data_IF_789745180665
#
_entry.id   IF_789745180665
#
_cell.length_a   1.000
_cell.length_b   1.000
_cell.length_c   1.000
_cell.angle_alpha   90.00
_cell.angle_beta   90.00
_cell.angle_gamma   90.00
#
_symmetry.space_group_name_H-M   'P 1'
#
loop_
_entity.id
_entity.type
_entity.pdbx_description
1 polymer ?
#
# COMPACT_ATOMS: atom_id res chain seq x y z
N UNK A 1 46.22 22.03 52.70
CA UNK A 1 45.57 21.35 53.39
C UNK A 1 44.12 21.34 52.12
N UNK A 2 43.78 20.27 51.96
CA UNK A 2 43.90 19.22 50.23
C UNK A 2 42.80 20.31 49.52
N UNK A 3 43.01 20.66 48.18
CA UNK A 3 42.16 20.83 47.03
C UNK A 3 40.50 19.45 47.21
N UNK A 4 39.82 19.57 46.60
CA UNK A 4 39.33 18.68 46.55
C UNK A 4 38.18 19.53 45.36
N UNK A 5 38.14 19.59 44.09
CA UNK A 5 37.40 19.36 42.79
C UNK A 5 36.47 18.27 42.72
N UNK A 6 34.93 18.48 43.09
CA UNK A 6 33.84 17.57 42.38
C UNK A 6 33.22 17.95 41.30
N UNK A 7 34.04 17.51 39.92
CA UNK A 7 33.39 16.46 39.02
C UNK A 7 31.93 16.52 38.63
N UNK A 8 32.32 17.39 37.51
CA UNK A 8 31.29 16.64 36.33
C UNK A 8 30.76 15.77 36.45
N UNK A 9 29.00 15.70 36.63
CA UNK A 9 28.44 14.55 36.20
C UNK A 9 28.03 14.39 34.57
N UNK A 10 28.83 13.48 33.96
CA UNK A 10 28.25 13.04 32.98
C UNK A 10 26.53 12.87 32.92
N UNK A 11 26.04 13.61 32.16
CA UNK A 11 24.45 13.29 32.11
C UNK A 11 24.17 12.96 30.82
N UNK A 12 24.51 11.70 30.04
CA UNK A 12 24.22 10.73 29.19
C UNK A 12 23.32 10.38 29.40
N UNK A 13 22.03 11.02 29.61
CA UNK A 13 21.01 10.23 30.03
C UNK A 13 20.26 10.49 28.37
N UNK A 14 20.30 9.00 28.15
CA UNK A 14 19.47 9.16 27.05
C UNK A 14 18.20 9.85 26.66
N UNK A 15 17.38 10.79 26.30
CA UNK A 15 16.05 11.02 27.02
C UNK A 15 14.96 9.96 26.43
N UNK A 16 13.86 9.61 26.95
CA UNK A 16 13.20 8.72 26.38
C UNK A 16 12.44 9.34 25.34
N UNK A 17 12.15 8.72 23.98
CA UNK A 17 11.42 8.99 23.19
C UNK A 17 10.12 9.53 23.43
N UNK A 18 9.97 10.84 22.62
CA UNK A 18 8.24 11.26 22.82
C UNK A 18 7.57 10.20 22.03
N UNK A 19 6.21 10.36 22.71
CA UNK A 19 5.49 9.31 21.93
C UNK A 19 4.08 10.15 21.65
N UNK A 20 3.30 9.94 20.73
CA UNK A 20 2.48 10.27 19.87
C UNK A 20 1.22 9.52 20.24
N UNK A 21 -0.02 9.44 21.63
CA UNK A 21 -0.87 8.94 21.13
C UNK A 21 -2.12 9.19 20.70
N UNK A 22 -2.09 10.37 19.71
CA UNK A 22 -3.16 11.23 19.10
C UNK A 22 -2.78 11.53 17.66
N UNK A 23 -3.22 12.13 16.49
CA UNK A 23 -3.04 12.90 15.68
C UNK A 23 -4.13 13.73 15.53
N UNK A 24 -3.25 15.08 14.75
CA UNK A 24 -3.98 15.94 14.19
C UNK A 24 -3.85 15.93 12.75
N UNK A 25 -4.79 16.56 12.16
CA UNK A 25 -5.01 16.91 10.00
C UNK A 25 -3.32 17.76 10.21
N UNK A 26 -2.91 18.46 10.56
CA UNK A 26 -1.73 19.41 10.54
C UNK A 26 -0.59 18.31 10.84
N UNK A 27 -0.38 17.28 12.02
CA UNK A 27 0.60 16.82 12.04
C UNK A 27 0.49 15.29 11.06
N UNK A 28 -0.63 15.15 10.35
CA UNK A 28 -0.13 13.82 9.17
C UNK A 28 0.11 14.81 7.97
N UNK A 29 -0.29 15.86 7.89
CA UNK A 29 0.10 17.03 6.59
C UNK A 29 1.53 17.01 6.92
N UNK A 30 1.79 17.69 7.77
CA UNK A 30 3.42 17.37 8.20
C UNK A 30 4.45 15.91 7.57
N UNK A 31 3.77 15.29 8.41
CA UNK A 31 4.24 13.75 8.32
C UNK A 31 4.53 13.31 6.82
N UNK A 32 3.07 13.75 5.71
CA UNK A 32 3.15 13.63 4.30
C UNK A 32 4.47 14.49 3.55
N UNK A 33 4.27 16.01 4.06
CA UNK A 33 5.28 16.74 3.27
C UNK A 33 6.96 16.23 3.40
N UNK A 34 6.86 15.66 5.06
CA UNK A 34 8.58 14.86 5.18
C UNK A 34 8.71 13.98 3.99
N UNK A 35 8.20 13.48 3.16
CA UNK A 35 8.17 12.23 2.64
C UNK A 35 8.20 12.50 1.14
N UNK A 36 8.31 14.11 0.98
CA UNK A 36 8.38 15.13 -0.28
C UNK A 36 6.74 14.66 -1.06
N UNK A 37 5.43 14.76 -0.83
CA UNK A 37 4.40 15.20 -0.85
C UNK A 37 4.13 16.02 -1.14
N UNK A 38 3.23 16.66 -1.63
CA UNK A 38 2.59 17.86 -1.60
C UNK A 38 0.82 17.52 -1.11
N UNK A 39 0.91 19.17 0.03
CA UNK A 39 -0.49 18.51 0.59
C UNK A 39 -1.68 19.48 0.46
N UNK A 40 -2.84 19.50 0.20
CA UNK A 40 -3.90 20.52 -0.21
C UNK A 40 -4.85 19.90 1.64
N UNK A 41 -4.66 21.02 2.31
CA UNK A 41 -5.83 21.30 3.43
C UNK A 41 -7.17 21.63 2.58
N UNK A 42 -8.20 20.77 3.23
CA UNK A 42 -9.78 20.64 2.79
C UNK A 42 -10.26 20.90 4.04
N UNK A 43 -11.88 21.50 3.89
CA UNK A 43 -13.14 21.63 4.94
C UNK A 43 -14.06 20.89 4.34
N UNK A 44 -14.48 19.66 4.54
CA UNK A 44 -15.77 18.76 4.14
C UNK A 44 -16.49 19.06 5.05
N UNK A 45 -18.12 19.24 5.04
CA UNK A 45 -19.11 19.68 5.85
C UNK A 45 -18.46 19.77 7.11
N UNK A 46 -17.42 20.46 7.61
CA UNK A 46 -17.03 20.87 8.62
C UNK A 46 -15.97 20.40 9.32
N UNK A 47 -15.24 19.18 8.63
CA UNK A 47 -14.35 18.13 8.95
C UNK A 47 -12.85 18.60 8.04
N UNK A 48 -12.26 18.43 8.58
CA UNK A 48 -10.49 18.80 7.98
C UNK A 48 -10.40 17.50 7.23
N UNK A 49 -10.04 17.96 6.20
CA UNK A 49 -9.32 16.60 4.76
C UNK A 49 -7.97 17.04 4.25
N UNK A 50 -7.18 15.64 4.15
CA UNK A 50 -6.01 15.81 4.06
C UNK A 50 -6.10 14.97 2.82
N UNK A 51 -5.84 15.88 1.70
CA UNK A 51 -5.40 15.27 0.63
C UNK A 51 -4.01 15.80 0.05
N UNK A 52 -3.58 14.62 -0.71
CA UNK A 52 -1.98 14.71 -1.34
C UNK A 52 -1.70 13.80 -2.23
N UNK A 53 -0.56 13.86 -3.13
CA UNK A 53 -0.36 13.12 -4.67
C UNK A 53 1.06 12.02 -4.33
N UNK A 54 0.99 11.28 -5.01
CA UNK A 54 2.25 10.29 -4.98
C UNK A 54 2.16 9.40 -6.15
N UNK A 55 3.47 9.21 -6.86
CA UNK A 55 3.70 8.82 -8.96
C UNK A 55 2.35 9.58 -9.25
N UNK A 56 2.24 10.75 -9.39
CA UNK A 56 0.90 11.42 -10.10
C UNK A 56 -0.63 11.27 -9.74
N UNK A 57 -1.09 10.37 -8.57
CA UNK A 57 -2.16 9.84 -8.45
C UNK A 57 -2.59 10.04 -7.21
N UNK A 58 -3.49 10.66 -6.70
CA UNK A 58 -4.25 11.56 -5.42
C UNK A 58 -4.53 10.56 -4.79
N UNK A 59 -4.21 10.89 -3.52
CA UNK A 59 -4.64 9.68 -2.02
C UNK A 59 -5.30 10.88 -1.41
N UNK A 60 -5.48 10.47 -0.49
CA UNK A 60 -6.60 11.30 0.79
C UNK A 60 -6.34 10.73 2.37
N UNK A 61 -6.82 11.31 3.22
CA UNK A 61 -6.68 10.93 4.91
C UNK A 61 -8.15 10.44 5.09
N UNK A 62 -8.37 9.17 5.48
CA UNK A 62 -9.66 8.96 6.10
C UNK A 62 -9.48 8.96 7.59
N UNK A 63 -9.78 10.10 8.47
CA UNK A 63 -10.01 9.67 9.85
C UNK A 63 -11.06 8.17 10.47
N UNK A 64 -10.12 7.56 11.19
CA UNK A 64 -10.85 7.40 12.19
C UNK A 64 -11.66 7.23 13.25
N UNK A 65 -11.07 6.71 14.56
CA UNK A 65 -11.41 6.77 15.99
C UNK A 65 -11.52 8.72 16.06
N UNK A 66 -11.83 9.23 16.58
CA UNK A 66 -11.88 10.41 17.57
C UNK A 66 -11.17 9.91 18.81
N UNK A 67 -10.37 11.31 19.60
CA UNK A 67 -9.96 11.06 20.94
C UNK A 67 -11.17 11.59 21.55
N UNK A 68 -11.09 11.74 22.85
CA UNK A 68 -11.36 12.75 23.98
C UNK A 68 -11.35 14.14 23.72
N UNK A 69 -10.27 14.57 22.48
CA UNK A 69 -10.19 15.75 22.54
C UNK A 69 -10.43 16.16 20.94
N UNK A 70 -11.21 17.26 20.82
CA UNK A 70 -11.96 17.64 19.72
C UNK A 70 -10.62 17.71 18.85
N UNK A 71 -10.88 17.15 17.20
CA UNK A 71 -10.14 17.01 16.75
C UNK A 71 -8.73 16.35 16.48
N UNK A 72 -8.80 15.47 16.98
CA UNK A 72 -7.75 14.64 17.41
C UNK A 72 -8.32 12.86 17.23
N UNK A 73 -7.45 12.10 16.58
CA UNK A 73 -7.32 10.70 16.11
C UNK A 73 -6.42 9.97 16.65
N UNK A 74 -6.87 9.10 17.27
CA UNK A 74 -6.53 7.41 17.45
C UNK A 74 -5.43 6.79 16.12
N UNK A 75 -6.44 7.21 15.56
CA UNK A 75 -6.44 6.08 13.74
C UNK A 75 -6.96 6.81 13.17
N UNK A 76 -6.16 6.54 11.72
CA UNK A 76 -6.36 6.82 10.08
C UNK A 76 -6.12 5.71 9.23
N UNK A 77 -6.89 6.24 7.82
CA UNK A 77 -6.86 4.83 6.95
C UNK A 77 -6.28 6.26 5.53
N UNK A 78 -5.27 5.83 5.18
CA UNK A 78 -4.55 6.87 4.09
C UNK A 78 -5.40 5.74 3.00
N UNK A 79 -5.86 6.26 2.04
CA UNK A 79 -6.96 5.84 0.75
C UNK A 79 -6.57 6.79 -0.78
N UNK A 80 -6.23 5.67 -1.54
CA UNK A 80 -5.96 5.78 -2.95
C UNK A 80 -7.01 5.33 -3.42
N UNK A 81 -8.14 6.18 -3.94
CA UNK A 81 -9.22 5.28 -4.97
C UNK A 81 -9.01 5.81 -6.55
N UNK A 82 -9.10 5.00 -7.48
CA UNK A 82 -8.63 4.22 -8.73
C UNK A 82 -10.06 4.35 -9.42
N UNK A 83 -10.49 4.91 -10.49
CA UNK A 83 -11.52 4.87 -11.34
C UNK A 83 -10.86 3.17 -12.27
N UNK A 84 -11.69 2.71 -12.27
CA UNK A 84 -11.76 1.66 -13.68
C UNK A 84 -11.91 2.29 -14.72
N UNK A 85 -10.96 2.03 -15.66
CA UNK A 85 -11.91 3.12 -17.33
C UNK A 85 -12.77 2.51 -17.58
N UNK A 86 -12.16 1.22 -18.10
CA UNK A 86 -13.18 -0.32 -19.09
C UNK A 86 -12.56 -1.28 -18.59
N UNK A 87 -14.03 -2.18 -18.75
CA UNK A 87 -14.28 -3.40 -18.52
C UNK A 87 -14.27 -3.68 -17.03
N UNK A 88 -14.42 -4.92 -16.75
CA UNK A 88 -14.46 -5.80 -15.64
C UNK A 88 -12.97 -5.45 -14.95
N UNK A 89 -12.72 -5.04 -13.60
CA UNK A 89 -11.84 -5.86 -12.99
C UNK A 89 -11.33 -7.14 -13.39
N UNK A 90 -9.82 -7.88 -13.66
CA UNK A 90 -9.59 -9.06 -13.79
C UNK A 90 -9.91 -9.95 -12.86
N UNK A 91 -10.21 -10.82 -13.00
CA UNK A 91 -10.41 -12.02 -11.75
C UNK A 91 -9.06 -12.26 -10.92
N UNK A 92 -8.61 -12.52 -10.02
CA UNK A 92 -8.05 -13.23 -8.94
C UNK A 92 -7.01 -11.33 -8.59
N UNK A 93 -7.12 -10.67 -9.65
CA UNK A 93 -6.38 -9.11 -9.42
C UNK A 93 -6.49 -8.91 -7.79
N UNK A 94 -7.30 -8.69 -7.04
CA UNK A 94 -7.59 -8.73 -5.90
C UNK A 94 -7.05 -9.15 -4.70
N UNK A 95 -7.30 -10.60 -4.86
CA UNK A 95 -7.02 -11.94 -4.10
C UNK A 95 -5.08 -11.99 -4.36
N UNK A 96 -4.74 -12.07 -5.36
CA UNK A 96 -3.22 -12.16 -5.79
C UNK A 96 -2.27 -10.51 -4.96
N UNK A 97 -2.97 -9.49 -5.48
CA UNK A 97 -2.33 -8.85 -4.20
C UNK A 97 -2.32 -8.63 -2.74
N UNK A 98 -3.39 -8.99 -1.96
CA UNK A 98 -3.74 -9.33 -0.66
C UNK A 98 -3.04 -10.30 -0.08
N UNK A 99 -2.30 -11.77 -1.36
CA UNK A 99 -1.66 -12.70 -0.79
C UNK A 99 -0.49 -12.20 -1.08
N UNK A 100 0.38 -11.44 -1.54
CA UNK A 100 1.42 -10.91 -1.48
C UNK A 100 1.66 -9.49 -0.87
N UNK A 101 1.04 -8.82 -0.19
CA UNK A 101 1.21 -7.66 0.43
C UNK A 101 -0.09 -7.96 1.74
N UNK A 102 0.99 -7.29 2.62
CA UNK A 102 1.02 -7.21 4.05
C UNK A 102 0.23 -5.59 4.74
N UNK A 103 0.41 -4.44 3.79
CA UNK A 103 0.06 -3.54 4.64
C UNK A 103 -0.58 -2.38 4.22
N UNK A 104 -1.25 -3.07 2.70
CA UNK A 104 -2.05 -2.27 2.05
C UNK A 104 -2.92 -3.24 1.72
N UNK A 105 -4.33 -3.22 1.55
CA UNK A 105 -5.93 -3.70 0.78
C UNK A 105 -6.10 -2.94 0.07
N UNK A 106 -6.38 -4.18 -1.00
CA UNK A 106 -7.16 -3.35 -2.50
C UNK A 106 -8.78 -3.54 -1.45
N UNK A 107 -9.39 -2.56 -1.96
CA UNK A 107 -10.86 -3.13 -1.71
C UNK A 107 -11.87 -2.12 -3.15
N UNK A 108 -12.68 -3.10 -3.49
CA UNK A 108 -13.51 -2.50 -4.69
C UNK A 108 -14.99 -2.22 -4.21
N UNK A 109 -15.27 -1.23 -5.00
CA UNK A 109 -16.41 -0.61 -4.92
C UNK A 109 -17.30 -0.11 -5.91
N UNK A 110 -17.87 -1.14 -6.91
CA UNK A 110 -18.51 -0.88 -7.76
C UNK A 110 -17.39 -0.92 -8.94
N UNK A 111 -17.34 0.02 -10.29
CA UNK A 111 -16.46 0.82 -11.01
C UNK A 111 -15.09 1.41 -10.48
N UNK A 112 -14.73 1.35 -8.90
CA UNK A 112 -13.94 1.61 -8.25
C UNK A 112 -13.07 0.95 -7.68
N UNK A 113 -11.72 1.07 -7.48
CA UNK A 113 -10.65 0.15 -6.54
C UNK A 113 -9.97 1.53 -6.11
N UNK A 114 -10.30 0.97 -4.13
CA UNK A 114 -9.33 1.99 -3.43
C UNK A 114 -7.93 0.82 -2.66
N UNK A 115 -6.46 1.81 -3.12
CA UNK A 115 -5.51 1.39 -2.10
C UNK A 115 -5.93 1.74 -1.11
N UNK A 116 -5.91 0.73 0.36
CA UNK A 116 -6.01 1.44 1.98
C UNK A 116 -5.09 0.82 2.41
N UNK A 117 -4.17 1.83 3.53
CA UNK A 117 -3.61 1.23 4.71
C UNK A 117 -3.93 2.02 5.89
N UNK A 118 -4.68 1.09 6.82
CA UNK A 118 -4.95 1.61 7.88
C UNK A 118 -3.59 1.97 8.72
N UNK A 119 -3.94 2.68 10.02
CA UNK A 119 -2.77 3.31 11.02
C UNK A 119 -3.43 3.64 12.50
N UNK A 120 -2.69 3.06 13.07
CA UNK A 120 -3.04 3.34 14.87
C UNK A 120 -2.19 4.03 15.24
N UNK A 121 -1.95 4.66 16.10
CA UNK A 121 -1.55 5.99 16.75
C UNK A 121 -1.53 5.36 18.62
N UNK A 122 -3.15 4.89 18.44
CA UNK A 122 -3.65 4.17 19.92
C UNK A 122 -2.40 3.35 20.65
N UNK A 123 -2.23 3.70 22.07
CA UNK A 123 -0.71 2.88 22.57
C UNK A 123 0.65 3.49 22.75
N UNK A 124 0.52 5.12 21.86
CA UNK A 124 1.95 5.50 22.07
C UNK A 124 3.05 5.23 21.01
N UNK A 125 3.44 5.80 19.64
CA UNK A 125 4.25 5.32 18.92
C UNK A 125 4.80 6.67 18.67
N UNK A 126 6.38 6.94 18.19
CA UNK A 126 7.46 7.46 17.83
C UNK A 126 6.61 8.64 16.61
N UNK A 127 7.28 9.72 16.99
CA UNK A 127 7.50 10.73 15.51
C UNK A 127 7.93 10.03 14.06
N UNK A 128 9.23 8.83 14.37
CA UNK A 128 9.64 7.69 13.36
C UNK A 128 8.66 6.95 13.06
N UNK A 129 7.95 6.66 13.38
CA UNK A 129 6.90 5.91 13.26
C UNK A 129 6.37 6.25 11.93
N UNK A 130 5.55 8.05 12.16
CA UNK A 130 4.86 7.79 11.32
C UNK A 130 5.58 8.46 10.18
N UNK A 131 6.52 8.65 10.26
CA UNK A 131 7.63 9.22 9.10
C UNK A 131 7.75 7.66 8.03
N UNK A 132 7.79 6.78 8.86
CA UNK A 132 8.51 5.20 8.25
C UNK A 132 7.18 4.26 7.99
N UNK A 133 5.75 5.11 8.03
CA UNK A 133 4.60 4.81 7.54
C UNK A 133 4.25 5.67 6.66
N UNK A 134 4.30 7.04 6.45
CA UNK A 134 4.08 7.81 5.18
C UNK A 134 4.94 6.73 4.07
N UNK A 135 6.46 6.69 4.55
CA UNK A 135 6.80 6.07 3.63
C UNK A 135 7.04 4.77 2.97
N UNK A 136 6.29 4.15 3.69
CA UNK A 136 5.62 2.27 3.09
C UNK A 136 4.39 2.90 2.30
N UNK A 137 3.18 4.14 2.57
CA UNK A 137 2.41 4.17 2.05
C UNK A 137 3.10 4.63 0.54
N UNK A 138 3.78 5.56 0.21
CA UNK A 138 4.90 5.99 -1.23
C UNK A 138 5.23 4.68 -1.76
N UNK A 139 5.60 3.96 -0.97
CA UNK A 139 6.11 2.56 -2.05
C UNK A 139 5.33 1.65 -1.71
N UNK A 140 3.73 1.39 -1.16
CA UNK A 140 3.20 0.74 -1.26
C UNK A 140 2.21 1.29 -2.69
N UNK A 141 1.73 2.53 -2.90
CA UNK A 141 1.41 3.07 -4.63
C UNK A 141 2.32 2.50 -4.99
N UNK A 142 3.37 3.23 -5.63
CA UNK A 142 4.23 2.65 -6.62
C UNK A 142 4.39 1.20 -6.57
N UNK A 143 4.18 0.11 -5.85
CA UNK A 143 3.99 -1.11 -6.14
C UNK A 143 3.01 -1.69 -6.98
N UNK A 144 1.76 -0.97 -6.10
CA UNK A 144 0.44 -1.10 -6.51
C UNK A 144 0.77 -0.60 -7.99
N UNK A 145 0.91 0.31 -8.79
CA UNK A 145 0.95 0.46 -10.32
C UNK A 145 1.92 0.25 -11.06
N UNK A 146 3.24 -0.45 -10.43
CA UNK A 146 3.41 -1.34 -11.08
C UNK A 146 2.73 -3.22 -11.57
N UNK A 147 2.37 -3.16 -10.11
CA UNK A 147 1.55 -4.66 -10.24
C UNK A 147 0.31 -4.76 -11.52
N UNK A 148 -0.40 -3.34 -11.25
CA UNK A 148 -1.30 -2.97 -11.76
C UNK A 148 -0.99 -3.55 -13.75
N UNK A 149 0.29 -2.28 -14.08
CA UNK A 149 0.42 -2.96 -15.28
C UNK A 149 1.09 -3.96 -15.89
N UNK A 150 1.72 -4.66 -14.89
CA UNK A 150 2.45 -6.20 -15.25
C UNK A 150 1.16 -7.14 -15.38
N UNK A 151 -0.10 -7.01 -14.63
CA UNK A 151 -0.71 -8.00 -14.18
C UNK A 151 -1.82 -8.74 -15.68
N UNK A 152 -1.58 -7.55 -16.53
CA UNK A 152 -2.78 -7.20 -17.82
C UNK A 152 -1.11 -8.14 -18.88
N UNK A 153 -0.08 -7.46 -18.63
CA UNK A 153 1.09 -8.32 -19.67
C UNK A 153 1.06 -10.00 -19.33
N UNK A 154 1.05 -9.96 -17.81
CA UNK A 154 1.11 -11.70 -17.45
C UNK A 154 -0.06 -13.13 -17.92
N UNK A 155 -1.24 -11.96 -17.97
CA UNK A 155 -2.54 -12.44 -18.27
C UNK A 155 -2.26 -12.63 -20.12
N UNK A 156 -2.14 -12.18 -20.47
CA UNK A 156 -1.90 -12.15 -22.02
C UNK A 156 -1.13 -13.02 -22.39
N UNK A 157 -0.25 -13.09 -21.74
CA UNK A 157 1.02 -14.47 -21.89
C UNK A 157 0.45 -15.62 -21.90
N UNK A 158 -0.29 -16.29 -20.57
CA UNK A 158 -1.12 -17.12 -20.27
C UNK A 158 -2.16 -17.47 -21.45
N UNK A 159 -2.95 -16.52 -21.90
CA UNK A 159 -3.76 -16.99 -22.82
C UNK A 159 -3.40 -16.89 -24.57
N UNK A 160 -1.76 -16.57 -24.65
CA UNK A 160 -1.72 -16.85 -25.57
C UNK A 160 -0.34 -17.81 -25.85
N UNK A 161 -0.43 -18.63 -24.53
CA UNK A 161 0.69 -19.80 -24.23
C UNK A 161 -0.11 -21.05 -24.13
N UNK A 162 -1.51 -21.62 -24.67
CA UNK A 162 -2.33 -22.91 -24.95
C UNK A 162 -2.57 -23.51 -26.17
N UNK A 163 -1.35 -23.74 -26.36
CA UNK A 163 -1.64 -24.91 -27.55
C UNK A 163 -0.57 -26.15 -27.02
N UNK A 164 -0.83 -26.91 -26.09
CA UNK A 164 -0.01 -28.05 -25.78
C UNK A 164 0.55 -28.76 -27.41
N UNK A 165 1.62 -28.45 -27.23
CA UNK A 165 2.06 -29.50 -28.69
C UNK A 165 2.39 -30.87 -29.00
N UNK A 166 1.12 -31.38 -27.70
CA UNK A 166 1.29 -32.92 -27.59
C UNK A 166 0.32 -33.98 -28.32
N UNK A 167 -0.43 -33.40 -28.88
CA UNK A 167 -1.74 -34.14 -29.80
C UNK A 167 -1.52 -34.11 -31.28
N UNK A 168 -0.86 -33.99 -31.97
CA UNK A 168 -0.79 -33.72 -33.55
C UNK A 168 0.85 -35.17 -33.41
N UNK A 169 1.38 -35.43 -32.60
CA UNK A 169 2.15 -36.44 -32.72
C UNK A 169 1.63 -37.67 -32.76
N UNK A 170 0.87 -37.81 -31.76
CA UNK A 170 -0.04 -39.21 -31.37
C UNK A 170 -1.26 -39.60 -32.53
N UNK A 171 -1.44 -39.14 -33.49
CA UNK A 171 -2.44 -39.16 -34.38
C UNK A 171 -1.62 -38.94 -35.97
N UNK A 172 -0.37 -39.22 -35.80
CA UNK A 172 0.43 -39.52 -37.23
C UNK A 172 1.00 -40.38 -37.07
N UNK A 173 1.38 -40.64 -35.81
CA UNK A 173 2.08 -42.31 -35.23
C UNK A 173 0.91 -43.49 -35.59
N UNK A 174 -0.31 -43.34 -35.52
CA UNK A 174 -1.43 -44.14 -35.21
C UNK A 174 -1.47 -44.20 -37.02
N UNK A 175 -1.51 -43.53 -37.51
CA UNK A 175 -1.82 -43.64 -39.35
C UNK A 175 -1.40 -44.44 -40.19
N UNK A 176 0.26 -44.67 -39.83
CA UNK A 176 1.30 -45.67 -40.83
C UNK A 176 1.01 -46.84 -39.50
N UNK A 177 0.56 -47.30 -39.03
CA UNK A 177 0.48 -48.71 -38.47
C UNK A 177 -0.64 -49.67 -39.48
N UNK A 178 -1.31 -49.51 -39.95
CA UNK A 178 -2.69 -49.80 -40.83
C UNK A 178 -1.94 -50.36 -42.11
N UNK A 179 -1.26 -50.47 -42.70
CA UNK A 179 -1.03 -51.00 -44.22
C UNK A 179 0.02 -52.02 -44.34
N UNK A 180 -0.25 -53.11 -43.84
CA UNK A 180 0.70 -54.01 -44.27
C UNK A 180 -0.54 -55.77 -44.64
N UNK A 181 -0.37 -55.43 -46.45
CA UNK A 181 -1.47 -56.53 -46.62
C UNK A 181 -1.33 -57.72 -46.29
N UNK A 182 -2.25 -58.81 -45.78
CA UNK A 182 -2.74 -60.19 -45.62
C UNK A 182 -1.98 -61.01 -46.94
N UNK A 183 -1.08 -61.82 -46.52
CA UNK A 183 -0.41 -63.10 -47.09
C UNK A 183 -0.95 -64.88 -46.43
#
# INVERSE_FOLDING_TARGET
>A
MSKTTEKAADSNAVAAPELIFTVTPDQIADAIKAVGCAVTMLEQNGLPMVHSASHGVGFQVLWGNASSEAGKYIDFTLSCPLRVQEGALPEGLIAEWHRAKRFARLVQHGDMISLEMDVIVAGGVTPNHLAMTMQLWTQMMGQLFLYLRNFDAAKNAVDQGSVPAGEQERQQQQGLAQEAPVA
#
